data_IF_792438593706
#
_entry.id   IF_792438593706
#
_cell.length_a   1.000
_cell.length_b   1.000
_cell.length_c   1.000
_cell.angle_alpha   90.00
_cell.angle_beta   90.00
_cell.angle_gamma   90.00
#
_symmetry.space_group_name_H-M   'P 1'
#
loop_
_entity.id
_entity.type
_entity.pdbx_description
1 polymer ?
#
# COMPACT_ATOMS: atom_id res chain seq x y z
N UNK A 1 -1.09 48.61 49.91
CA UNK A 1 -0.47 47.59 50.50
C UNK A 1 -0.91 46.42 49.19
N UNK A 2 0.49 46.58 48.28
CA UNK A 2 0.44 45.54 47.05
C UNK A 2 1.66 45.76 46.33
N UNK A 3 2.89 45.72 47.49
CA UNK A 3 3.83 45.84 46.97
C UNK A 3 5.42 44.84 47.73
N UNK A 4 4.62 44.64 48.91
CA UNK A 4 5.51 43.84 49.72
C UNK A 4 5.25 41.88 49.46
N UNK A 5 4.18 41.71 48.73
CA UNK A 5 4.10 40.06 48.21
C UNK A 5 4.87 39.75 47.05
N UNK A 6 5.37 40.46 46.40
CA UNK A 6 6.51 39.76 45.15
C UNK A 6 7.63 39.75 45.62
N UNK A 7 8.04 40.02 46.90
CA UNK A 7 9.52 39.49 47.10
C UNK A 7 9.54 38.09 47.86
N UNK A 8 8.31 37.59 47.98
CA UNK A 8 8.63 36.17 48.85
C UNK A 8 8.68 35.08 47.67
N UNK A 9 7.97 35.57 46.76
CA UNK A 9 8.02 34.65 45.89
C UNK A 9 8.59 33.86 44.77
N UNK A 10 10.36 35.26 44.86
CA UNK A 10 11.41 35.08 44.48
C UNK A 10 12.35 34.13 44.75
N UNK A 11 12.11 33.86 46.07
CA UNK A 11 13.13 33.19 47.19
C UNK A 11 13.04 31.58 47.16
N UNK A 12 11.88 31.17 46.61
CA UNK A 12 11.68 29.49 47.15
C UNK A 12 11.87 29.21 45.53
N UNK A 13 12.30 29.60 45.00
CA UNK A 13 12.96 29.12 43.84
C UNK A 13 14.53 28.26 43.24
N UNK A 14 14.67 29.06 43.90
CA UNK A 14 16.46 28.46 43.57
C UNK A 14 16.74 27.55 44.61
N UNK A 15 16.29 26.13 45.02
CA UNK A 15 16.58 25.03 45.33
C UNK A 15 16.67 23.91 44.50
N UNK A 16 16.54 23.55 43.08
CA UNK A 16 16.55 22.65 42.68
C UNK A 16 18.02 22.35 41.92
N UNK A 17 18.71 21.78 42.72
CA UNK A 17 20.01 20.50 42.82
C UNK A 17 20.00 20.07 41.23
N UNK A 18 20.70 20.32 40.50
CA UNK A 18 20.62 19.45 39.10
C UNK A 18 21.22 18.29 39.51
N UNK A 19 21.01 17.48 40.06
CA UNK A 19 21.53 15.88 40.05
C UNK A 19 21.86 15.40 38.30
N UNK A 20 22.77 15.71 38.26
CA UNK A 20 23.70 14.80 36.84
C UNK A 20 23.08 13.78 37.17
N UNK A 21 21.91 13.04 36.62
CA UNK A 21 21.65 11.51 36.70
C UNK A 21 23.05 11.34 35.39
N UNK A 22 23.91 10.46 35.70
CA UNK A 22 25.16 9.90 35.14
C UNK A 22 23.86 8.67 33.84
N UNK A 23 24.29 9.46 33.10
CA UNK A 23 23.39 8.70 31.88
C UNK A 23 24.41 7.47 31.13
N UNK A 24 24.23 6.81 32.36
CA UNK A 24 25.20 4.94 31.98
C UNK A 24 24.82 4.76 30.41
N UNK A 25 25.56 5.14 29.46
CA UNK A 25 25.51 4.63 28.09
C UNK A 25 25.49 3.08 28.30
N UNK A 26 24.27 2.29 27.96
CA UNK A 26 24.28 1.07 27.56
C UNK A 26 25.79 0.48 26.79
N UNK A 27 26.56 -0.77 27.25
CA UNK A 27 27.57 -1.06 26.52
C UNK A 27 27.25 -1.19 24.99
N UNK A 28 27.59 -0.85 24.03
CA UNK A 28 27.97 -0.70 22.71
C UNK A 28 26.89 -2.63 22.25
N UNK A 29 25.54 -2.28 21.74
CA UNK A 29 24.97 -3.97 21.45
C UNK A 29 25.94 -4.79 20.62
N UNK A 30 26.22 -5.67 21.50
CA UNK A 30 26.88 -6.57 20.35
C UNK A 30 26.37 -7.39 19.53
N UNK A 31 26.40 -6.62 18.51
CA UNK A 31 25.68 -7.45 17.15
C UNK A 31 26.63 -9.20 16.55
N UNK A 32 25.48 -9.94 16.69
CA UNK A 32 26.17 -11.23 16.34
C UNK A 32 25.51 -11.80 14.79
N UNK A 33 25.97 -12.49 14.30
CA UNK A 33 25.62 -13.20 13.20
C UNK A 33 25.20 -14.90 13.47
N UNK A 34 23.92 -14.94 13.09
CA UNK A 34 24.09 -16.51 13.13
C UNK A 34 23.24 -17.15 12.05
N UNK A 35 23.81 -18.17 11.40
CA UNK A 35 23.78 -18.68 10.41
C UNK A 35 22.30 -20.03 11.10
N UNK A 36 21.32 -20.27 10.61
CA UNK A 36 20.55 -21.13 10.47
C UNK A 36 20.76 -22.12 9.46
N UNK A 37 21.18 -23.60 9.70
CA UNK A 37 20.86 -24.52 8.47
C UNK A 37 19.18 -24.75 8.78
N UNK A 38 18.13 -24.94 7.59
CA UNK A 38 16.87 -25.28 7.17
C UNK A 38 16.88 -26.07 5.97
N UNK A 39 15.76 -27.13 6.31
CA UNK A 39 15.01 -27.47 4.87
C UNK A 39 14.58 -26.63 4.02
N UNK A 40 15.03 -27.04 2.88
CA UNK A 40 14.29 -25.96 1.50
C UNK A 40 12.95 -25.72 1.49
N UNK A 41 12.96 -24.49 1.11
CA UNK A 41 11.56 -23.54 1.27
C UNK A 41 11.17 -22.69 0.37
N UNK A 42 9.96 -22.34 0.14
CA UNK A 42 9.87 -21.21 -0.83
C UNK A 42 8.51 -20.35 -0.58
N UNK A 43 8.15 -20.56 0.95
CA UNK A 43 6.97 -20.39 1.30
C UNK A 43 7.85 -19.20 2.55
N UNK A 44 7.78 -18.12 3.19
CA UNK A 44 8.42 -17.44 4.34
C UNK A 44 7.06 -16.86 5.16
N UNK A 45 6.94 -17.23 6.24
CA UNK A 45 6.18 -16.30 7.20
C UNK A 45 7.02 -15.77 8.47
N UNK A 46 7.07 -14.35 8.54
CA UNK A 46 7.61 -14.00 9.60
C UNK A 46 6.52 -13.22 10.33
N UNK A 47 6.45 -13.31 11.81
CA UNK A 47 5.59 -12.86 12.89
C UNK A 47 6.70 -12.00 14.13
N UNK A 48 6.15 -11.20 14.28
CA UNK A 48 6.76 -9.78 14.95
C UNK A 48 8.23 -8.76 14.46
N UNK A 49 8.92 -8.03 15.33
CA UNK A 49 9.47 -6.99 15.20
C UNK A 49 10.82 -7.13 14.61
N UNK A 50 10.86 -7.92 13.17
CA UNK A 50 12.02 -8.11 12.91
C UNK A 50 11.92 -7.93 11.47
N UNK A 51 13.06 -7.11 11.32
CA UNK A 51 13.87 -6.34 9.32
C UNK A 51 13.80 -7.42 8.35
N UNK A 52 13.02 -7.68 7.28
CA UNK A 52 13.43 -8.67 6.28
C UNK A 52 13.83 -8.22 5.24
N UNK A 53 15.44 -8.79 4.68
CA UNK A 53 15.90 -8.93 3.39
C UNK A 53 15.69 -10.21 2.66
N UNK A 54 14.91 -10.05 1.45
CA UNK A 54 14.81 -11.29 0.63
C UNK A 54 15.50 -11.61 -0.61
N UNK A 55 15.91 -12.67 -0.88
CA UNK A 55 16.89 -12.67 -1.55
C UNK A 55 16.88 -14.12 -2.52
N UNK A 56 16.57 -14.27 -3.80
CA UNK A 56 16.08 -14.94 -4.61
C UNK A 56 16.98 -15.50 -5.61
N UNK A 57 17.52 -16.93 -6.10
CA UNK A 57 18.38 -17.14 -7.49
C UNK A 57 19.63 -17.94 -6.80
N UNK A 58 19.57 -18.05 -5.21
CA UNK A 58 20.21 -19.10 -4.88
C UNK A 58 19.64 -20.85 -4.96
N UNK A 59 20.75 -21.58 -4.69
CA UNK A 59 20.83 -23.04 -5.17
C UNK A 59 20.05 -23.44 -3.57
N UNK A 60 20.65 -22.91 -3.03
CA UNK A 60 20.61 -23.26 -1.18
C UNK A 60 20.16 -22.55 -0.72
N UNK A 61 18.47 -22.96 0.26
CA UNK A 61 17.85 -21.55 0.66
C UNK A 61 19.25 -21.68 2.19
N UNK A 62 18.96 -20.67 2.68
CA UNK A 62 19.40 -19.71 3.91
C UNK A 62 18.77 -19.26 4.48
N UNK A 63 19.08 -19.33 6.11
CA UNK A 63 17.97 -17.58 7.01
C UNK A 63 19.37 -17.66 7.38
N UNK A 64 20.01 -15.90 7.79
CA UNK A 64 20.85 -15.37 8.24
C UNK A 64 20.07 -14.52 9.35
N UNK A 65 20.21 -14.31 10.53
CA UNK A 65 19.90 -13.52 11.83
C UNK A 65 21.23 -12.26 12.19
N UNK A 66 20.65 -11.30 12.08
CA UNK A 66 21.59 -10.32 12.44
C UNK A 66 20.96 -9.58 13.90
N UNK A 67 21.28 -9.44 14.76
CA UNK A 67 21.24 -8.50 16.31
C UNK A 67 21.90 -9.23 17.61
N UNK A 68 20.98 -8.68 18.40
CA UNK A 68 21.92 -9.03 19.71
C UNK A 68 21.74 -10.37 19.75
N UNK A 69 22.79 -11.17 21.03
CA UNK A 69 22.66 -12.67 21.47
C UNK A 69 21.26 -12.66 21.94
N UNK A 70 20.87 -12.02 23.14
CA UNK A 70 19.95 -11.73 23.85
C UNK A 70 18.61 -12.62 23.12
N UNK A 71 18.49 -11.40 22.39
CA UNK A 71 17.34 -11.09 21.56
C UNK A 71 17.13 -12.15 19.93
N UNK A 72 18.50 -12.43 19.43
CA UNK A 72 18.22 -13.86 18.49
C UNK A 72 17.71 -15.20 19.40
N UNK A 73 18.08 -15.50 20.45
CA UNK A 73 17.71 -16.64 21.08
C UNK A 73 16.54 -16.47 21.31
N UNK A 74 15.44 -15.55 21.67
CA UNK A 74 14.09 -15.56 20.97
C UNK A 74 13.46 -15.92 19.91
N UNK A 75 14.28 -15.57 18.89
CA UNK A 75 14.05 -16.04 17.56
C UNK A 75 13.90 -17.22 17.33
N UNK A 76 12.11 -18.12 17.44
CA UNK A 76 12.35 -19.30 16.76
C UNK A 76 12.04 -19.70 15.26
N UNK A 77 12.50 -20.39 14.73
CA UNK A 77 12.72 -20.96 13.12
C UNK A 77 12.20 -22.02 13.01
N UNK A 78 11.35 -22.42 12.02
CA UNK A 78 10.49 -23.87 12.13
C UNK A 78 10.02 -23.54 10.27
N UNK A 79 11.11 -24.70 9.92
CA UNK A 79 10.47 -25.27 8.77
C UNK A 79 9.29 -26.63 8.52
N UNK A 80 8.00 -26.34 8.05
CA UNK A 80 6.79 -27.26 7.73
C UNK A 80 6.40 -27.46 6.43
N UNK A 81 6.84 -28.44 6.01
CA UNK A 81 6.96 -28.79 4.65
C UNK A 81 7.69 -27.56 3.44
N UNK A 82 7.20 -26.77 2.65
CA UNK A 82 7.92 -25.67 2.12
C UNK A 82 7.85 -24.18 2.48
N UNK A 83 7.47 -24.18 4.05
CA UNK A 83 7.29 -22.80 4.61
C UNK A 83 8.04 -23.03 5.52
N UNK A 84 9.25 -21.58 5.58
CA UNK A 84 9.60 -21.20 6.90
C UNK A 84 8.97 -20.42 7.56
N UNK A 85 8.57 -20.84 9.33
CA UNK A 85 8.15 -20.02 9.98
C UNK A 85 9.50 -18.99 11.22
N UNK A 86 9.25 -17.82 11.03
CA UNK A 86 10.28 -16.89 11.54
C UNK A 86 9.25 -16.00 12.55
N UNK A 87 9.44 -16.39 14.10
CA UNK A 87 8.52 -15.61 14.81
C UNK A 87 9.49 -15.46 16.31
N UNK A 88 9.33 -14.01 16.76
CA UNK A 88 9.86 -13.28 17.02
C UNK A 88 8.81 -13.01 18.88
N UNK A 89 9.00 -13.39 19.55
CA UNK A 89 8.26 -13.66 21.13
C UNK A 89 7.77 -11.55 21.59
N UNK A 90 6.65 -11.71 22.11
CA UNK A 90 5.99 -10.24 22.43
C UNK A 90 7.18 -9.69 23.93
N UNK A 91 7.18 -8.56 23.15
CA UNK A 91 8.40 -7.49 23.75
C UNK A 91 9.29 -7.60 23.24
N UNK A 92 10.18 -8.36 22.41
CA UNK A 92 11.41 -8.21 22.04
C UNK A 92 11.50 -7.69 20.51
N UNK A 93 12.39 -7.28 19.76
CA UNK A 93 13.73 -7.12 20.24
C UNK A 93 13.98 -5.99 21.25
N UNK A 94 14.73 -6.50 22.87
CA UNK A 94 14.83 -5.45 23.72
C UNK A 94 16.57 -4.48 23.57
N UNK A 95 17.52 -5.36 22.86
CA UNK A 95 18.50 -4.88 22.72
C UNK A 95 18.87 -4.33 21.55
N UNK A 96 18.40 -4.94 20.42
CA UNK A 96 18.45 -3.78 19.26
C UNK A 96 18.01 -4.78 18.05
N UNK A 97 17.48 -3.35 16.71
CA UNK A 97 16.68 -4.38 15.77
C UNK A 97 17.24 -5.99 15.27
N UNK A 98 16.35 -6.92 15.01
CA UNK A 98 16.57 -8.15 14.49
C UNK A 98 16.48 -8.05 12.77
N UNK A 99 17.43 -8.62 12.42
CA UNK A 99 17.55 -8.31 10.61
C UNK A 99 17.10 -10.14 10.56
N UNK A 100 16.55 -10.75 9.46
CA UNK A 100 16.40 -11.69 8.69
C UNK A 100 16.70 -11.23 7.62
N UNK A 101 17.93 -11.83 6.72
CA UNK A 101 18.05 -11.96 5.92
C UNK A 101 17.70 -13.71 5.37
N UNK A 102 16.71 -13.39 4.18
CA UNK A 102 16.20 -14.79 3.71
C UNK A 102 16.77 -15.04 2.06
N UNK A 103 17.51 -16.37 2.19
CA UNK A 103 18.28 -16.86 1.06
C UNK A 103 17.20 -17.86 0.08
N UNK A 104 16.54 -17.86 -1.14
CA UNK A 104 15.99 -18.85 -1.79
C UNK A 104 16.67 -19.15 -3.03
N UNK A 105 15.61 -20.12 -3.93
CA UNK A 105 15.97 -20.12 -5.45
C UNK A 105 14.85 -19.48 -5.64
N UNK A 106 13.76 -19.45 -5.09
CA UNK A 106 12.18 -18.77 -5.68
C UNK A 106 11.44 -18.31 -4.89
N UNK A 107 10.38 -17.53 -4.54
CA UNK A 107 9.56 -16.86 -3.94
C UNK A 107 8.10 -17.47 -4.07
N UNK A 108 7.35 -18.05 -3.62
CA UNK A 108 6.04 -18.10 -4.47
C UNK A 108 5.02 -17.93 -2.56
N UNK A 109 5.25 -17.58 -1.64
CA UNK A 109 4.63 -16.75 -0.77
C UNK A 109 5.26 -16.10 0.15
N UNK A 110 5.15 -15.04 1.03
CA UNK A 110 5.56 -14.27 1.93
C UNK A 110 4.14 -13.19 2.56
N UNK A 111 4.48 -13.88 3.97
CA UNK A 111 3.23 -13.44 4.99
C UNK A 111 4.28 -12.67 6.14
N UNK A 112 3.83 -11.41 6.23
CA UNK A 112 4.54 -11.19 7.62
C UNK A 112 3.52 -10.40 8.14
N UNK A 113 3.61 -10.21 9.34
CA UNK A 113 2.87 -9.50 10.74
C UNK A 113 3.77 -8.88 11.69
N UNK A 114 3.79 -7.51 11.96
CA UNK A 114 4.78 -7.22 13.05
C UNK A 114 4.97 -5.92 12.33
N UNK A 115 5.94 -5.21 13.38
CA UNK A 115 6.39 -3.44 12.91
C UNK A 115 8.22 -4.29 12.38
N UNK A 116 7.85 -3.58 10.88
CA UNK A 116 9.61 -3.78 10.46
C UNK A 116 9.90 -3.06 9.53
N UNK A 117 10.84 -2.88 8.62
CA UNK A 117 11.97 -2.80 7.12
C UNK A 117 11.68 -4.20 6.17
N UNK A 118 11.08 -4.73 5.52
CA UNK A 118 11.12 -5.34 4.16
C UNK A 118 12.17 -4.89 3.05
N UNK A 119 12.85 -5.81 2.47
CA UNK A 119 12.97 -5.04 1.68
C UNK A 119 13.86 -6.09 0.57
N UNK A 120 13.95 -6.02 -0.74
CA UNK A 120 14.22 -7.08 -1.89
C UNK A 120 14.08 -6.91 -2.85
N UNK A 121 15.39 -6.60 -3.51
CA UNK A 121 15.33 -5.69 -5.06
C UNK A 121 15.19 -6.21 -5.96
N UNK A 122 16.29 -7.62 -6.29
CA UNK A 122 15.96 -8.39 -7.19
C UNK A 122 15.14 -10.00 -6.89
N UNK A 123 14.08 -9.67 -6.61
CA UNK A 123 13.62 -11.04 -6.51
C UNK A 123 13.04 -11.71 -8.12
N UNK A 124 13.05 -13.18 -7.47
CA UNK A 124 12.66 -13.80 -8.65
C UNK A 124 11.28 -15.08 -8.12
N UNK A 125 10.54 -14.74 -8.70
CA UNK A 125 9.20 -15.43 -7.92
C UNK A 125 8.48 -16.32 -9.05
N UNK A 126 7.91 -17.57 -8.48
CA UNK A 126 6.89 -17.80 -9.52
C UNK A 126 5.53 -16.93 -9.21
N UNK A 127 4.38 -17.70 -9.00
CA UNK A 127 3.17 -17.21 -8.97
C UNK A 127 3.14 -17.01 -7.25
N UNK A 128 3.60 -15.84 -7.18
CA UNK A 128 3.63 -15.24 -5.84
C UNK A 128 2.32 -14.60 -5.05
N UNK A 129 2.23 -15.08 -3.95
CA UNK A 129 1.15 -14.45 -2.93
C UNK A 129 1.93 -13.45 -1.90
N UNK A 130 1.43 -12.60 -1.41
CA UNK A 130 1.89 -11.47 -0.52
C UNK A 130 0.58 -11.06 0.13
N UNK A 131 1.19 -11.30 1.70
CA UNK A 131 0.16 -10.49 2.80
C UNK A 131 1.32 -9.73 3.80
N UNK A 132 1.10 -8.28 3.93
CA UNK A 132 1.81 -7.75 4.09
C UNK A 132 0.84 -6.73 5.60
N UNK A 133 1.08 -7.18 6.36
CA UNK A 133 0.77 -6.25 8.19
C UNK A 133 1.80 -5.63 8.43
N UNK A 134 2.15 -4.51 7.99
CA UNK A 134 3.26 -4.26 8.53
C UNK A 134 2.76 -2.00 8.78
N UNK A 135 3.18 -1.67 9.60
CA UNK A 135 3.18 -0.13 9.97
C UNK A 135 4.51 0.33 9.11
N UNK A 136 6.11 -0.42 9.01
CA UNK A 136 6.62 -0.35 8.49
C UNK A 136 7.11 0.32 6.69
N UNK A 137 7.98 0.61 6.47
CA UNK A 137 8.15 0.11 5.25
C UNK A 137 8.49 -1.15 4.25
N UNK A 138 7.64 -1.65 2.98
CA UNK A 138 8.10 -2.39 2.26
C UNK A 138 8.48 -2.06 1.40
N UNK A 139 9.29 -2.57 0.10
CA UNK A 139 10.53 -2.53 -1.09
C UNK A 139 10.66 -3.33 -1.64
N UNK A 140 9.97 -3.75 -2.39
CA UNK A 140 10.04 -5.03 -3.57
C UNK A 140 10.41 -4.96 -4.74
N UNK A 141 11.19 -5.15 -5.41
CA UNK A 141 11.70 -5.33 -6.92
C UNK A 141 12.05 -6.49 -7.81
N UNK A 142 11.98 -6.38 -8.76
CA UNK A 142 12.81 -7.52 -9.69
C UNK A 142 11.78 -8.13 -10.67
N UNK A 143 11.66 -9.64 -10.87
CA UNK A 143 11.02 -10.40 -12.05
C UNK A 143 9.49 -10.67 -10.98
N UNK A 144 8.79 -10.24 -10.48
CA UNK A 144 7.81 -10.31 -9.88
C UNK A 144 6.18 -10.98 -10.48
N UNK A 145 6.12 -12.18 -10.64
CA UNK A 145 4.82 -12.68 -10.72
C UNK A 145 4.04 -12.62 -9.79
N UNK A 146 2.84 -11.78 -9.39
CA UNK A 146 1.82 -11.36 -8.71
C UNK A 146 0.57 -12.14 -9.19
N UNK A 147 -0.20 -12.60 -8.07
CA UNK A 147 -1.04 -13.43 -7.97
C UNK A 147 -2.05 -12.48 -7.07
N UNK A 148 -1.94 -12.38 -5.66
CA UNK A 148 -2.19 -11.95 -5.02
C UNK A 148 -1.60 -11.11 -3.91
N UNK A 149 -2.23 -9.96 -3.52
CA UNK A 149 -1.52 -8.75 -2.69
C UNK A 149 -2.47 -7.98 -1.59
N UNK A 150 -2.31 -8.88 -0.54
CA UNK A 150 -3.30 -7.89 1.04
C UNK A 150 -2.20 -7.11 1.61
N UNK A 151 -2.59 -6.06 1.80
CA UNK A 151 -1.87 -4.76 2.32
C UNK A 151 -2.45 -4.21 3.56
N UNK A 152 -2.15 -3.94 4.72
CA UNK A 152 -2.87 -3.59 5.87
C UNK A 152 -1.72 -2.83 7.05
N UNK A 153 -2.05 -2.56 8.27
CA UNK A 153 -1.37 -1.99 8.99
C UNK A 153 -0.55 -0.73 8.90
N UNK A 154 -1.67 0.39 7.98
CA UNK A 154 -0.74 1.62 7.76
C UNK A 154 0.25 1.99 7.40
N UNK A 155 1.06 1.05 7.15
CA UNK A 155 2.58 0.97 6.42
C UNK A 155 2.97 2.03 4.76
N UNK A 156 3.94 2.00 4.46
CA UNK A 156 4.15 2.35 3.05
C UNK A 156 4.62 0.87 2.15
N UNK A 157 4.07 0.62 0.67
CA UNK A 157 4.54 -0.83 0.55
C UNK A 157 5.20 -0.01 -1.19
N UNK A 158 6.05 -0.62 -1.74
CA UNK A 158 6.55 0.05 -3.12
C UNK A 158 6.74 -1.86 -3.54
N UNK A 159 6.21 -2.05 -4.64
CA UNK A 159 6.51 -3.49 -5.41
C UNK A 159 6.64 -2.32 -6.46
N UNK A 160 7.81 -3.16 -7.45
CA UNK A 160 8.08 -2.90 -8.92
C UNK A 160 8.74 -4.11 -9.63
N UNK A 161 8.44 -3.95 -10.95
CA UNK A 161 8.72 -5.19 -11.58
C UNK A 161 7.41 -6.16 -11.83
N UNK A 162 6.52 -6.06 -11.82
CA UNK A 162 4.85 -6.88 -11.50
C UNK A 162 4.51 -7.10 -12.73
N UNK A 163 4.64 -8.46 -13.21
CA UNK A 163 3.80 -9.31 -13.94
C UNK A 163 2.53 -9.79 -13.54
N UNK A 164 1.12 -9.45 -14.18
CA UNK A 164 0.12 -10.83 -13.54
C UNK A 164 -1.01 -10.83 -14.76
N UNK A 165 -1.39 -12.04 -14.17
CA UNK A 165 -2.76 -12.55 -15.60
C UNK A 165 -3.88 -12.29 -14.70
N UNK A 166 -3.98 -12.45 -12.94
CA UNK A 166 -5.10 -12.22 -12.75
C UNK A 166 -4.59 -11.52 -11.14
N UNK A 167 -4.62 -10.52 -10.83
CA UNK A 167 -4.36 -9.93 -9.43
C UNK A 167 -5.12 -9.72 -8.73
N UNK A 168 -5.18 -9.98 -7.63
CA UNK A 168 -6.64 -9.63 -6.83
C UNK A 168 -5.85 -7.97 -5.54
N UNK A 169 -6.17 -7.86 -5.35
CA UNK A 169 -5.69 -6.68 -4.58
C UNK A 169 -7.26 -6.40 -3.35
N UNK A 170 -6.17 -6.12 -1.80
CA UNK A 170 -6.32 -5.91 -1.19
C UNK A 170 -5.92 -4.98 0.05
N UNK A 171 -6.42 -3.58 -0.03
CA UNK A 171 -5.39 -2.67 0.76
C UNK A 171 -6.63 -1.86 2.23
N UNK A 172 -6.16 -1.84 3.40
CA UNK A 172 -6.57 -1.63 4.22
C UNK A 172 -6.17 -0.58 5.21
N UNK A 173 -6.39 0.12 6.29
CA UNK A 173 -5.72 0.43 7.21
C UNK A 173 -4.68 1.84 7.00
N UNK A 174 -5.51 2.91 6.21
CA UNK A 174 -4.12 3.80 5.64
C UNK A 174 -3.15 3.40 5.37
N UNK A 175 -2.97 2.17 4.58
CA UNK A 175 -1.65 1.66 3.93
C UNK A 175 -1.59 2.63 2.61
N UNK A 176 -0.53 2.96 2.27
CA UNK A 176 0.34 3.62 1.32
C UNK A 176 0.78 2.42 -0.03
N UNK A 177 0.26 1.87 -1.16
CA UNK A 177 0.69 0.92 -2.07
C UNK A 177 0.90 1.64 -3.04
N UNK A 178 2.30 1.56 -3.68
CA UNK A 178 2.52 1.77 -5.37
C UNK A 178 2.89 0.92 -5.66
N UNK A 179 2.78 0.22 -7.35
CA UNK A 179 2.95 -0.92 -7.91
C UNK A 179 3.40 -0.12 -9.13
N UNK A 180 4.38 -0.86 -9.75
CA UNK A 180 4.33 -0.80 -10.86
C UNK A 180 5.39 -1.79 -11.86
N UNK A 181 4.75 -1.79 -13.37
CA UNK A 181 4.86 -3.14 -13.96
C UNK A 181 3.79 -3.05 -14.96
N UNK A 182 3.14 -4.27 -15.29
CA UNK A 182 2.36 -4.97 -16.37
C UNK A 182 0.81 -5.59 -15.89
N UNK A 183 0.03 -5.51 -15.38
CA UNK A 183 -1.00 -6.02 -14.46
C UNK A 183 -1.98 -6.08 -14.90
N UNK A 184 -2.52 -6.84 -15.46
CA UNK A 184 -4.00 -7.68 -15.07
C UNK A 184 -4.58 -7.85 -14.07
N UNK A 185 -5.13 -6.60 -13.47
CA UNK A 185 -6.15 -6.55 -12.30
C UNK A 185 -7.52 -7.44 -12.64
N UNK A 186 -7.87 -8.03 -11.52
CA UNK A 186 -9.54 -8.47 -11.75
C UNK A 186 -10.40 -8.07 -10.57
N UNK A 187 -9.77 -7.89 -9.58
CA UNK A 187 -10.39 -7.10 -8.31
C UNK A 187 -9.35 -6.45 -7.27
N UNK A 188 -9.75 -4.96 -7.36
CA UNK A 188 -9.31 -4.27 -6.81
C UNK A 188 -10.51 -3.57 -4.91
N UNK A 189 -9.94 -3.73 -4.13
CA UNK A 189 -10.84 -3.59 -3.01
C UNK A 189 -9.90 -2.50 -1.92
N UNK A 190 -9.97 -1.51 -2.14
CA UNK A 190 -9.52 -1.02 -0.73
C UNK A 190 -10.67 -0.15 0.26
N UNK A 191 -9.82 -0.31 1.51
CA UNK A 191 -10.72 0.58 2.87
C UNK A 191 -10.15 1.10 3.49
N UNK A 192 -10.46 1.59 4.76
CA UNK A 192 -9.38 2.18 5.72
C UNK A 192 -8.96 3.30 4.99
N UNK A 193 -9.47 4.34 4.68
CA UNK A 193 -8.37 5.57 4.33
C UNK A 193 -6.68 4.90 3.47
N UNK A 194 -7.26 3.69 2.50
CA UNK A 194 -6.02 3.10 1.57
C UNK A 194 -5.48 4.12 0.39
N UNK A 195 -4.29 4.14 0.42
CA UNK A 195 -4.05 4.67 -0.71
C UNK A 195 -3.74 3.74 -1.63
N UNK A 196 -3.65 3.90 -3.01
CA UNK A 196 -3.20 3.12 -4.56
C UNK A 196 -2.69 3.95 -5.27
N UNK A 197 -1.49 3.66 -5.99
CA UNK A 197 -1.07 4.13 -7.50
C UNK A 197 -0.65 2.98 -8.12
N UNK A 198 -0.71 2.66 -9.11
CA UNK A 198 -0.52 1.87 -10.11
C UNK A 198 -0.39 2.19 -11.77
N UNK A 199 0.20 1.79 -12.12
CA UNK A 199 1.18 2.02 -13.67
C UNK A 199 1.92 0.85 -14.00
N UNK A 200 1.43 0.04 -14.86
CA UNK A 200 0.40 0.16 -16.24
C UNK A 200 -0.37 -0.95 -16.11
N UNK A 201 -2.01 -0.55 -15.80
CA UNK A 201 -2.89 -1.60 -16.09
C UNK A 201 -3.48 -1.86 -17.40
N UNK A 202 -3.44 -3.11 -17.64
CA UNK A 202 -3.84 -4.22 -18.75
C UNK A 202 -4.78 -5.64 -18.51
N UNK A 203 -5.97 -5.00 -18.53
CA UNK A 203 -6.76 -6.03 -18.13
C UNK A 203 -8.44 -6.45 -18.91
N UNK A 204 -8.78 -7.58 -18.87
CA UNK A 204 -10.06 -7.58 -19.62
C UNK A 204 -11.11 -7.24 -18.68
N UNK A 205 -11.02 -7.27 -17.54
CA UNK A 205 -12.02 -6.74 -16.27
C UNK A 205 -11.67 -6.35 -15.54
N UNK A 206 -12.21 -5.20 -14.78
CA UNK A 206 -11.62 -4.78 -13.38
C UNK A 206 -13.08 -4.22 -12.90
N UNK A 207 -12.94 -4.88 -11.87
CA UNK A 207 -13.83 -4.52 -10.57
C UNK A 207 -13.26 -3.55 -9.72
N UNK A 208 -14.00 -2.64 -9.28
CA UNK A 208 -12.81 -1.47 -8.23
C UNK A 208 -13.96 -1.20 -7.28
N UNK A 209 -13.61 -1.74 -5.91
CA UNK A 209 -14.50 -1.37 -4.61
C UNK A 209 -13.75 -0.39 -3.63
N UNK A 210 -14.03 0.75 -3.59
CA UNK A 210 -13.26 1.69 -2.51
C UNK A 210 -14.02 2.30 -1.50
N UNK A 211 -13.63 2.70 -0.32
CA UNK A 211 -14.73 2.96 1.25
C UNK A 211 -13.69 3.94 1.82
N UNK A 212 -14.34 4.69 2.67
CA UNK A 212 -13.35 5.95 3.76
C UNK A 212 -12.90 6.66 2.85
N UNK A 213 -12.06 7.14 2.99
CA UNK A 213 -11.28 8.26 2.92
C UNK A 213 -10.03 7.79 1.49
N UNK A 214 -10.70 7.05 0.89
CA UNK A 214 -9.78 6.13 -0.07
C UNK A 214 -9.34 6.65 -1.38
N UNK A 215 -8.14 6.44 -2.03
CA UNK A 215 -7.61 7.19 -2.87
C UNK A 215 -6.95 6.24 -4.22
N UNK A 216 -7.53 5.96 -5.14
CA UNK A 216 -7.01 5.19 -6.24
C UNK A 216 -6.87 5.62 -7.39
N UNK A 217 -5.24 5.89 -7.51
CA UNK A 217 -5.05 6.30 -9.13
C UNK A 217 -4.21 4.76 -9.74
N UNK A 218 -5.11 4.94 -11.32
CA UNK A 218 -4.74 4.06 -12.41
C UNK A 218 -4.97 4.54 -13.76
N UNK A 219 -3.67 4.08 -14.22
CA UNK A 219 -3.41 4.27 -15.99
C UNK A 219 -3.42 2.83 -16.62
N UNK A 220 -3.64 2.93 -17.84
CA UNK A 220 -3.54 1.96 -18.80
C UNK A 220 -4.76 1.71 -19.10
N UNK A 221 -5.42 0.42 -19.76
CA UNK A 221 -6.33 0.17 -20.52
C UNK A 221 -7.27 -1.25 -19.99
N UNK A 222 -8.05 -0.88 -20.05
CA UNK A 222 -8.97 -2.14 -19.62
C UNK A 222 -10.48 -2.10 -20.36
N UNK A 223 -10.99 -3.59 -20.97
CA UNK A 223 -12.31 -3.72 -21.47
C UNK A 223 -13.47 -3.45 -20.93
N UNK A 224 -13.75 -4.16 -19.74
CA UNK A 224 -14.84 -3.51 -18.93
C UNK A 224 -14.31 -3.51 -17.49
N UNK A 225 -14.76 -1.70 -17.42
CA UNK A 225 -14.26 -1.23 -16.03
C UNK A 225 -15.94 -1.45 -14.86
N UNK A 226 -15.74 -1.95 -13.98
CA UNK A 226 -16.57 -1.65 -13.00
C UNK A 226 -16.25 -0.86 -11.82
N UNK A 227 -16.71 -0.09 -11.53
CA UNK A 227 -16.04 1.13 -10.08
C UNK A 227 -17.34 1.05 -9.14
N UNK A 228 -17.43 1.28 -8.16
CA UNK A 228 -18.04 1.44 -7.05
C UNK A 228 -17.71 2.46 -5.64
N UNK A 229 -17.85 3.61 -5.43
CA UNK A 229 -17.28 3.91 -4.35
C UNK A 229 -17.99 4.70 -3.14
N UNK A 230 -17.76 4.54 -1.67
CA UNK A 230 -18.87 5.23 -0.76
C UNK A 230 -17.78 6.20 0.08
N UNK A 231 -18.47 7.18 0.65
CA UNK A 231 -18.20 7.88 1.96
C UNK A 231 -17.67 8.87 0.93
N UNK A 232 -16.08 9.34 1.18
CA UNK A 232 -15.39 10.11 0.97
C UNK A 232 -14.37 9.74 -0.43
N UNK A 233 -14.51 8.20 -0.99
CA UNK A 233 -13.56 7.72 -1.68
C UNK A 233 -12.96 8.17 -3.24
N UNK A 234 -12.03 8.27 -3.52
CA UNK A 234 -11.75 8.89 -4.96
C UNK A 234 -11.01 7.61 -5.70
N UNK A 235 -11.73 7.91 -6.47
CA UNK A 235 -10.91 7.26 -8.42
C UNK A 235 -10.38 8.06 -9.03
N UNK A 236 -9.33 8.48 -9.31
CA UNK A 236 -8.64 8.83 -10.29
C UNK A 236 -8.53 7.98 -11.38
N UNK A 237 -9.24 7.53 -13.07
CA UNK A 237 -9.04 7.15 -13.60
C UNK A 237 -8.87 7.73 -15.34
N UNK A 238 -8.57 8.98 -15.13
CA UNK A 238 -8.52 9.96 -16.10
C UNK A 238 -7.60 9.34 -17.46
N UNK A 239 -6.27 8.60 -16.66
CA UNK A 239 -5.59 7.95 -17.34
C UNK A 239 -5.90 6.31 -17.95
N UNK A 240 -7.23 6.07 -17.50
CA UNK A 240 -7.42 4.31 -17.46
C UNK A 240 -8.25 4.52 -18.58
N UNK A 241 -8.19 3.74 -19.75
CA UNK A 241 -8.94 4.04 -20.92
C UNK A 241 -9.46 2.90 -20.72
N UNK A 242 -11.39 2.93 -20.57
CA UNK A 242 -11.79 1.69 -20.47
C UNK A 242 -12.79 1.63 -21.88
N UNK A 243 -12.81 0.40 -22.65
CA UNK A 243 -13.93 -0.18 -23.60
C UNK A 243 -15.47 0.52 -22.95
N UNK A 244 -15.63 -0.01 -22.15
CA UNK A 244 -16.41 -0.59 -21.51
C UNK A 244 -17.04 0.26 -19.86
N UNK A 245 -17.42 1.09 -19.44
CA UNK A 245 -17.46 1.83 -17.68
C UNK A 245 -18.98 1.77 -17.38
N UNK A 246 -19.02 0.97 -16.20
CA UNK A 246 -20.18 1.03 -14.49
C UNK A 246 -19.58 1.52 -13.59
N UNK A 247 -20.13 3.06 -13.14
CA UNK A 247 -19.55 3.59 -12.34
C UNK A 247 -20.77 4.20 -11.16
N UNK A 248 -20.66 3.96 -10.22
CA UNK A 248 -21.47 4.09 -8.78
C UNK A 248 -20.90 4.85 -7.66
N UNK A 249 -21.25 5.68 -7.61
CA UNK A 249 -20.77 6.92 -6.49
C UNK A 249 -21.90 7.11 -5.40
N UNK A 250 -21.60 7.29 -4.19
CA UNK A 250 -22.43 7.11 -2.96
C UNK A 250 -21.74 8.52 -2.41
N UNK A 251 -22.32 8.85 -1.20
CA UNK A 251 -22.21 9.96 -0.43
C UNK A 251 -21.75 11.69 -0.81
N UNK A 252 -20.31 11.27 -0.59
CA UNK A 252 -19.35 12.39 -1.27
C UNK A 252 -17.83 11.56 -1.99
N UNK A 253 -18.10 10.76 -2.67
CA UNK A 253 -17.16 9.86 -3.35
C UNK A 253 -17.05 11.00 -4.76
N UNK A 254 -16.04 10.74 -5.36
CA UNK A 254 -15.42 11.27 -6.72
C UNK A 254 -15.11 10.21 -7.39
N UNK A 255 -15.42 10.06 -8.40
CA UNK A 255 -14.88 9.03 -9.83
C UNK A 255 -14.35 10.14 -10.78
N UNK A 256 -13.33 9.71 -11.23
CA UNK A 256 -12.61 10.36 -12.81
C UNK A 256 -12.51 9.10 -13.76
N UNK A 257 -13.39 9.24 -15.15
CA UNK A 257 -13.16 8.01 -16.00
C UNK A 257 -12.81 8.53 -17.60
N UNK A 258 -12.15 7.23 -18.03
CA UNK A 258 -11.94 7.70 -19.88
C UNK A 258 -12.75 6.64 -20.15
N UNK A 259 -13.76 6.66 -20.55
CA UNK A 259 -14.99 5.32 -21.20
C UNK A 259 -14.98 5.91 -23.33
N UNK A 260 -14.45 5.05 -23.94
CA UNK A 260 -14.65 5.61 -25.17
C UNK A 260 -15.65 4.32 -26.11
N UNK A 261 -16.36 3.41 -25.53
CA UNK A 261 -17.35 2.73 -26.50
C UNK A 261 -18.52 3.30 -25.30
N UNK A 262 -18.85 2.80 -24.17
CA UNK A 262 -20.17 2.60 -23.32
C UNK A 262 -19.59 3.30 -21.92
N UNK A 263 -20.91 4.08 -21.69
CA UNK A 263 -20.51 4.56 -20.11
C UNK A 263 -21.91 4.49 -19.76
N UNK A 264 -22.16 4.14 -18.33
CA UNK A 264 -23.21 3.82 -17.70
C UNK A 264 -22.60 4.19 -15.95
N UNK A 265 -23.49 5.64 -15.79
CA UNK A 265 -23.11 6.28 -14.63
C UNK A 265 -24.51 6.38 -13.79
N UNK A 266 -24.12 5.92 -11.94
CA UNK A 266 -25.27 6.58 -11.06
C UNK A 266 -24.31 7.07 -9.97
N UNK A 267 -24.52 8.69 -9.98
CA UNK A 267 -24.06 9.72 -9.26
C UNK A 267 -25.50 9.81 -8.03
N UNK A 268 -24.88 9.46 -6.86
CA UNK A 268 -26.12 9.70 -5.56
C UNK A 268 -25.57 10.65 -4.59
N UNK A 269 -26.62 11.05 -3.56
CA UNK A 269 -26.43 11.58 -2.59
C UNK A 269 -25.39 13.20 -2.51
N UNK A 270 -24.29 13.16 -2.57
CA UNK A 270 -23.30 14.66 -2.76
C UNK A 270 -22.24 14.28 -3.68
N UNK A 271 -22.10 13.09 -4.39
CA UNK A 271 -20.92 12.59 -5.06
C UNK A 271 -20.93 13.18 -6.72
N UNK A 272 -19.72 12.84 -7.04
CA UNK A 272 -19.51 13.43 -8.29
C UNK A 272 -19.05 12.13 -9.21
N UNK A 273 -19.50 12.61 -10.51
CA UNK A 273 -18.60 11.86 -12.01
C UNK A 273 -17.73 12.37 -12.68
N UNK A 274 -16.84 12.48 -12.91
CA UNK A 274 -16.10 13.28 -13.99
C UNK A 274 -16.09 12.23 -15.15
N UNK A 275 -15.86 12.93 -16.45
CA UNK A 275 -15.57 12.22 -17.64
C UNK A 275 -15.01 12.86 -18.64
N UNK A 276 -13.70 12.40 -19.11
CA UNK A 276 -12.33 13.13 -19.98
C UNK A 276 -12.68 12.43 -21.25
N UNK A 277 -13.66 11.71 -22.03
CA UNK A 277 -13.88 11.84 -23.45
C UNK A 277 -14.91 11.24 -23.71
N UNK A 278 -15.92 11.16 -24.57
CA UNK A 278 -17.12 11.42 -25.34
C UNK A 278 -17.29 9.63 -25.92
N UNK A 279 -17.71 8.52 -24.95
CA UNK A 279 -18.40 7.14 -25.20
C UNK A 279 -19.40 7.49 -26.44
N UNK A 280 -19.18 6.58 -27.08
CA UNK A 280 -20.38 6.61 -28.78
C UNK A 280 -21.72 5.83 -27.92
N UNK A 281 -22.03 5.51 -26.11
CA UNK A 281 -22.78 5.30 -25.89
C UNK A 281 -23.00 5.70 -24.23
N UNK A 282 -23.75 6.64 -23.80
CA UNK A 282 -23.72 7.22 -22.84
C UNK A 282 -25.31 6.81 -22.36
N UNK A 283 -25.24 6.46 -21.00
CA UNK A 283 -27.10 6.81 -19.75
C UNK A 283 -25.92 7.18 -18.51
N UNK A 284 -26.66 8.23 -18.00
CA UNK A 284 -26.19 9.00 -17.04
C UNK A 284 -27.59 8.79 -16.11
N UNK A 285 -27.08 8.21 -14.77
CA UNK A 285 -28.25 8.57 -13.72
C UNK A 285 -27.71 9.92 -12.75
N UNK A 286 -28.37 10.43 -12.19
CA UNK A 286 -28.70 11.34 -11.31
C UNK A 286 -29.36 11.13 -10.26
N UNK A 287 -28.92 10.82 -9.22
CA UNK A 287 -30.50 11.38 -7.79
C UNK A 287 -29.67 12.17 -6.47
N UNK A 288 -30.94 13.14 -5.51
CA UNK A 288 -30.34 13.83 -4.82
C UNK A 288 -28.83 14.67 -5.39
N UNK A 289 -27.88 15.16 -4.65
CA UNK A 289 -27.75 16.55 -5.31
C UNK A 289 -26.26 15.72 -5.96
N UNK A 290 -26.26 14.38 -6.30
CA UNK A 290 -24.94 13.50 -7.52
C UNK A 290 -25.28 14.43 -8.56
N UNK A 291 -24.00 14.19 -8.83
CA UNK A 291 -24.13 14.71 -10.53
C UNK A 291 -22.89 14.28 -11.23
N UNK A 292 -23.26 14.26 -12.69
CA UNK A 292 -22.10 13.83 -14.22
C UNK A 292 -21.45 15.10 -14.30
N UNK A 293 -20.44 15.27 -14.64
CA UNK A 293 -19.72 16.39 -15.29
C UNK A 293 -18.29 16.09 -16.62
N UNK A 294 -18.60 16.91 -17.65
CA UNK A 294 -18.06 16.70 -18.80
C UNK A 294 -16.67 17.58 -18.09
N UNK A 295 -15.32 17.16 -17.92
CA UNK A 295 -14.28 17.72 -17.70
C UNK A 295 -13.17 17.77 -18.71
N UNK A 296 -13.45 17.45 -20.37
CA UNK A 296 -12.86 17.57 -21.09
C UNK A 296 -12.55 18.80 -21.19
N UNK A 297 -11.08 19.07 -21.66
CA UNK A 297 -10.72 20.27 -22.13
C UNK A 297 -11.24 20.73 -23.33
N UNK A 298 -11.80 21.97 -23.24
CA UNK A 298 -12.27 23.24 -24.30
C UNK A 298 -11.61 23.28 -25.64
N UNK A 299 -12.12 22.54 -26.57
CA UNK A 299 -10.91 23.02 -27.92
C UNK A 299 -10.88 24.29 -28.32
N UNK A 300 -10.06 25.07 -28.53
CA UNK A 300 -10.27 26.69 -29.51
C UNK A 300 -11.36 26.84 -30.13
N UNK A 301 -12.15 25.82 -30.81
CA UNK A 301 -13.35 25.54 -31.73
C UNK A 301 -14.19 26.05 -31.15
N UNK A 302 -14.84 25.06 -30.21
CA UNK A 302 -15.87 24.92 -29.38
C UNK A 302 -15.99 26.41 -28.59
N UNK A 303 -15.18 27.01 -28.14
CA UNK A 303 -15.53 28.33 -27.79
C UNK A 303 -16.15 29.60 -28.79
N UNK A 304 -15.73 29.51 -30.10
CA UNK A 304 -16.80 30.23 -30.80
C UNK A 304 -18.07 30.78 -30.41
N UNK A 305 -18.19 32.02 -29.83
CA UNK A 305 -19.69 32.31 -29.84
C UNK A 305 -20.46 32.42 -31.17
N UNK A 306 -21.40 31.64 -31.35
CA UNK A 306 -22.48 30.93 -32.10
C UNK A 306 -22.71 32.62 -32.46
N UNK A 307 -22.14 32.88 -34.00
CA UNK A 307 -22.57 34.22 -34.49
C UNK A 307 -23.55 33.79 -35.81
N UNK A 308 -24.21 34.68 -36.60
CA UNK A 308 -25.00 34.55 -37.74
C UNK A 308 -24.01 33.84 -39.09
N UNK A 309 -22.66 33.15 -39.00
CA UNK A 309 -21.62 33.17 -40.34
C UNK A 309 -21.63 31.73 -39.97
N UNK A 310 -21.58 31.28 -38.42
CA UNK A 310 -20.15 29.68 -38.40
C UNK A 310 -21.98 29.11 -37.59
N UNK A 311 -23.28 28.48 -38.15
CA UNK A 311 -23.78 27.63 -37.99
C UNK A 311 -23.94 25.86 -38.60
#
# INVERSE_FOLDING_TARGET
MLRRLFLLIFISLLGISCTKSVTIIPPPAKKVLQHRQLPAFNQVTVEGNVNVSLHTGYAHPKLILHGDPTDLLQVKTVVTGSSLLISVGKGYPRCGPITAEIRGRYLNAFNYRGAGTITGNNLRSGLLDLSIDNPGRTTLGGKIFLRKLTVSGGGYTQISGISSQNLQLAIADKSRVQLSGMVNITRLNLDSDAWLALYWVKSNALIVRARGHSFVQLSGVVGKLDVELWEQAQFKGRYLRAGRAFVKTHDKAIAELSAVRRQHTLATDASDIYFYNIPTMRTDFMAFNGAVLDMRDWDLYDMQEYDRYNK
#
